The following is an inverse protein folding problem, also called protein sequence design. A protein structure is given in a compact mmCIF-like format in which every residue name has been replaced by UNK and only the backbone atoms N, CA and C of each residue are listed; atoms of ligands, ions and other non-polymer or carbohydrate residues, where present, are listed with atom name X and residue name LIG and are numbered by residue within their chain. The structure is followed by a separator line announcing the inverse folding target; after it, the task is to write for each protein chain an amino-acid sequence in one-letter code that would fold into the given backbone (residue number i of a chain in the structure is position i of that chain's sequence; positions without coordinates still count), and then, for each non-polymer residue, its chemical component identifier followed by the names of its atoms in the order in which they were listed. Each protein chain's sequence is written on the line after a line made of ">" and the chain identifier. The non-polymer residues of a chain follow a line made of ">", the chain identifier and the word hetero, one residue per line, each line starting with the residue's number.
data_IF_202331334629
#
_entry.id   IF_202331334629
#
_cell.length_a   1.000
_cell.length_b   1.000
_cell.length_c   1.000
_cell.angle_alpha   90.00
_cell.angle_beta   90.00
_cell.angle_gamma   90.00
#
_symmetry.space_group_name_H-M   'P 1'
#
loop_
_entity.id
_entity.type
_entity.pdbx_description
1 polymer ?
#
# COMPACT_ATOMS: atom_id res chain seq x y z
N UNK A 1 65.03 -19.25 14.64
CA UNK A 1 64.79 -20.49 14.44
C UNK A 1 63.48 -20.31 13.64
N UNK A 2 63.59 -20.19 11.74
CA UNK A 2 64.61 -20.65 10.98
C UNK A 2 63.58 -19.92 10.01
N UNK A 3 65.16 -19.06 8.56
CA UNK A 3 64.86 -18.62 7.91
C UNK A 3 63.79 -19.69 6.17
N UNK A 4 63.61 -19.39 5.78
CA UNK A 4 63.84 -19.18 4.32
C UNK A 4 62.67 -18.84 3.08
N UNK A 5 62.50 -17.46 2.21
CA UNK A 5 62.14 -17.43 1.08
C UNK A 5 62.67 -18.34 -0.18
N UNK A 6 61.63 -17.92 -0.86
CA UNK A 6 62.37 -17.57 -2.21
C UNK A 6 60.98 -17.78 -3.63
N UNK A 7 61.31 -16.45 -4.44
CA UNK A 7 59.96 -16.56 -5.53
C UNK A 7 60.99 -17.73 -6.74
N UNK A 8 59.87 -18.01 -7.90
CA UNK A 8 60.15 -18.08 -9.12
C UNK A 8 58.83 -17.54 -10.54
N UNK A 9 59.25 -17.08 -11.31
CA UNK A 9 58.54 -16.91 -12.46
C UNK A 9 58.19 -17.76 -13.44
N UNK A 10 57.10 -17.53 -13.73
CA UNK A 10 57.73 -17.85 -15.53
C UNK A 10 55.84 -18.49 -16.03
N UNK A 11 55.36 -18.07 -16.69
CA UNK A 11 54.38 -18.16 -18.01
C UNK A 11 54.05 -19.22 -18.49
N UNK A 12 52.61 -18.90 -19.26
CA UNK A 12 52.19 -19.68 -20.64
C UNK A 12 51.56 -21.18 -20.79
N UNK A 13 50.14 -20.89 -21.14
CA UNK A 13 49.71 -22.47 -21.80
C UNK A 13 47.78 -21.98 -21.83
N UNK A 14 47.58 -21.17 -22.83
CA UNK A 14 46.03 -21.67 -23.30
C UNK A 14 45.81 -23.01 -23.17
N UNK A 15 44.52 -23.38 -23.33
CA UNK A 15 44.22 -24.52 -23.55
C UNK A 15 42.73 -25.57 -22.86
N UNK A 16 41.63 -25.59 -24.11
CA UNK A 16 40.68 -26.03 -22.84
C UNK A 16 41.02 -27.27 -22.14
N UNK A 17 40.02 -28.18 -21.49
CA UNK A 17 39.25 -28.81 -21.40
C UNK A 17 37.64 -28.89 -21.10
N UNK A 18 36.56 -29.87 -21.65
CA UNK A 18 35.63 -30.40 -20.87
C UNK A 18 34.68 -29.59 -20.18
N UNK A 19 33.50 -29.49 -21.01
CA UNK A 19 31.85 -29.43 -20.18
C UNK A 19 32.38 -30.67 -18.73
N UNK A 20 32.06 -30.40 -17.38
CA UNK A 20 31.53 -30.68 -16.36
C UNK A 20 29.87 -29.73 -16.11
N UNK A 21 29.15 -30.47 -16.55
CA UNK A 21 27.43 -29.84 -16.04
C UNK A 21 27.84 -30.19 -14.61
N UNK A 22 27.69 -28.29 -13.69
CA UNK A 22 27.49 -28.51 -12.20
C UNK A 22 26.20 -28.42 -12.07
N UNK A 23 25.31 -29.67 -12.10
CA UNK A 23 23.69 -29.13 -11.75
C UNK A 23 23.45 -29.15 -10.47
N UNK A 24 23.77 -27.84 -10.11
CA UNK A 24 23.00 -27.54 -8.22
C UNK A 24 22.71 -25.88 -8.53
N UNK A 25 22.18 -25.62 -9.10
CA UNK A 25 21.41 -24.05 -8.85
C UNK A 25 19.70 -24.40 -8.85
N UNK A 26 19.62 -24.30 -7.00
CA UNK A 26 18.28 -24.85 -6.79
C UNK A 26 17.88 -23.10 -7.29
N UNK A 27 16.31 -22.92 -8.15
CA UNK A 27 15.40 -22.18 -8.22
C UNK A 27 14.62 -21.37 -7.38
N UNK A 28 15.25 -20.40 -6.55
CA UNK A 28 14.22 -19.87 -5.48
C UNK A 28 13.17 -18.95 -6.53
N UNK A 29 12.12 -19.25 -5.92
CA UNK A 29 10.77 -18.52 -6.37
C UNK A 29 10.82 -17.58 -7.43
N UNK A 30 11.18 -17.82 -8.49
CA UNK A 30 10.41 -16.80 -9.69
C UNK A 30 9.11 -17.54 -9.96
N UNK A 31 8.09 -17.31 -9.41
CA UNK A 31 6.74 -17.76 -9.86
C UNK A 31 5.90 -17.23 -11.13
N UNK A 32 6.50 -18.29 -12.49
CA UNK A 32 6.13 -17.77 -13.70
C UNK A 32 4.39 -17.16 -13.20
N UNK A 33 4.08 -15.80 -13.46
CA UNK A 33 3.01 -15.52 -13.16
C UNK A 33 2.34 -15.60 -13.76
N UNK A 34 1.19 -16.94 -13.48
CA UNK A 34 0.45 -17.34 -14.69
C UNK A 34 -0.56 -16.29 -14.81
N UNK A 35 -0.92 -15.99 -15.94
CA UNK A 35 -2.11 -15.12 -16.22
C UNK A 35 -3.70 -15.01 -15.88
N UNK A 36 -3.77 -15.40 -14.79
CA UNK A 36 -4.77 -15.88 -13.99
C UNK A 36 -6.06 -14.31 -14.00
N UNK A 37 -6.68 -14.49 -15.50
CA UNK A 37 -7.73 -13.91 -15.83
C UNK A 37 -8.26 -13.97 -14.52
N UNK A 38 -8.72 -13.03 -13.31
CA UNK A 38 -9.41 -12.90 -12.38
C UNK A 38 -10.79 -13.67 -12.28
N UNK A 39 -11.21 -14.51 -13.52
CA UNK A 39 -12.32 -15.58 -12.98
C UNK A 39 -12.21 -16.84 -12.96
N UNK A 40 -11.67 -16.27 -11.55
CA UNK A 40 -11.48 -17.69 -10.60
C UNK A 40 -12.64 -17.02 -9.54
N UNK A 41 -13.64 -18.13 -8.83
CA UNK A 41 -14.57 -17.89 -7.44
C UNK A 41 -13.78 -17.94 -6.22
N UNK A 42 -12.85 -16.89 -6.56
CA UNK A 42 -11.71 -16.80 -5.52
C UNK A 42 -12.81 -16.05 -4.30
N UNK A 43 -13.88 -15.18 -4.68
CA UNK A 43 -14.86 -14.43 -3.56
C UNK A 43 -16.07 -15.39 -3.52
N UNK A 44 -16.05 -15.29 -1.96
CA UNK A 44 -17.59 -16.19 -1.66
C UNK A 44 -18.60 -15.08 -1.22
N UNK A 45 -18.09 -13.86 -0.97
CA UNK A 45 -18.95 -12.66 -0.76
C UNK A 45 -19.41 -11.59 -1.47
N UNK A 46 -20.41 -11.62 -2.09
CA UNK A 46 -20.90 -10.83 -3.06
C UNK A 46 -19.96 -9.34 -2.78
N UNK A 47 -20.12 -8.80 -1.75
CA UNK A 47 -19.81 -7.49 -1.65
C UNK A 47 -18.37 -7.33 -1.78
N UNK A 48 -17.69 -7.88 -1.71
CA UNK A 48 -15.99 -8.80 -2.41
C UNK A 48 -15.83 -8.82 -4.03
N UNK A 49 -17.00 -9.15 -4.80
CA UNK A 49 -16.90 -9.66 -6.02
C UNK A 49 -17.10 -8.51 -6.52
N UNK A 50 -18.23 -7.62 -5.85
CA UNK A 50 -18.25 -6.13 -6.42
C UNK A 50 -17.02 -5.58 -6.36
N UNK A 51 -16.74 -4.89 -5.34
CA UNK A 51 -15.81 -4.35 -5.08
C UNK A 51 -14.77 -4.92 -6.24
N UNK A 52 -14.41 -6.17 -6.64
CA UNK A 52 -13.73 -6.70 -7.43
C UNK A 52 -14.04 -6.13 -9.15
N UNK A 53 -14.85 -6.20 -9.31
CA UNK A 53 -15.32 -5.45 -10.73
C UNK A 53 -15.17 -4.19 -10.95
N UNK A 54 -15.13 -3.47 -10.03
CA UNK A 54 -14.81 -2.37 -9.73
C UNK A 54 -13.40 -2.24 -9.86
N UNK A 55 -12.59 -2.69 -9.12
CA UNK A 55 -10.99 -2.73 -9.38
C UNK A 55 -10.47 -3.53 -10.75
N UNK A 56 -11.25 -4.06 -11.11
CA UNK A 56 -10.88 -4.59 -12.92
C UNK A 56 -11.20 -3.21 -13.36
N UNK A 57 -12.01 -2.43 -13.10
CA UNK A 57 -12.44 -1.41 -14.29
C UNK A 57 -11.19 0.09 -14.27
N UNK A 58 -10.70 -0.38 -12.94
CA UNK A 58 -9.76 0.86 -12.61
C UNK A 58 -8.35 0.47 -13.98
N UNK A 59 -8.34 -0.59 -14.51
CA UNK A 59 -7.20 -0.89 -15.44
C UNK A 59 -6.45 -1.16 -15.55
N UNK A 60 -5.97 -1.93 -13.98
CA UNK A 60 -4.39 -2.12 -12.81
C UNK A 60 -4.18 -3.32 -13.83
N UNK A 61 -2.47 -3.80 -13.73
CA UNK A 61 -2.10 -4.47 -13.99
C UNK A 61 -1.93 -5.70 -12.62
N UNK A 62 -2.35 -7.14 -13.50
CA UNK A 62 -2.62 -7.72 -12.24
C UNK A 62 -1.08 -8.40 -11.44
N UNK A 63 -0.29 -7.88 -12.09
CA UNK A 63 1.22 -8.60 -10.75
C UNK A 63 1.55 -7.20 -9.56
N UNK A 64 0.59 -6.23 -9.80
CA UNK A 64 0.72 -5.33 -8.69
C UNK A 64 -0.05 -6.00 -7.91
N UNK A 65 -0.92 -7.05 -7.84
CA UNK A 65 -1.47 -7.87 -6.51
C UNK A 65 -1.19 -9.10 -6.37
N UNK A 66 -1.41 -9.03 -4.57
CA UNK A 66 -1.42 -10.58 -4.71
C UNK A 66 -2.76 -11.08 -3.89
N UNK A 67 -3.31 -11.71 -4.50
CA UNK A 67 -4.67 -12.04 -4.53
C UNK A 67 -5.55 -12.64 -3.11
N UNK A 68 -4.09 -13.86 -2.58
CA UNK A 68 -3.86 -14.93 -1.24
C UNK A 68 -4.18 -14.08 -0.09
N UNK A 69 -3.61 -12.76 -0.23
CA UNK A 69 -4.03 -11.81 0.79
C UNK A 69 -5.09 -10.64 0.79
N UNK A 70 -6.19 -11.04 0.04
CA UNK A 70 -7.52 -10.05 -0.05
C UNK A 70 -8.35 -10.85 1.29
N UNK A 71 -9.10 -9.26 1.76
CA UNK A 71 -9.48 -9.31 3.02
C UNK A 71 -11.25 -8.66 2.72
N UNK A 72 -11.80 -9.34 3.05
CA UNK A 72 -13.54 -8.46 2.79
C UNK A 72 -13.84 -8.40 3.96
N UNK A 73 -14.16 -6.98 4.27
CA UNK A 73 -14.26 -6.47 5.78
C UNK A 73 -16.16 -5.90 6.02
N UNK A 74 -16.71 -6.46 5.09
CA UNK A 74 -18.53 -5.86 4.92
C UNK A 74 -19.19 -6.74 6.33
N UNK A 75 -20.34 -5.95 7.06
CA UNK A 75 -20.81 -6.79 8.26
C UNK A 75 -20.74 -8.04 8.31
N UNK A 76 -21.23 -8.83 7.02
CA UNK A 76 -21.07 -10.21 7.32
C UNK A 76 -19.99 -11.25 7.49
N UNK A 77 -18.66 -10.76 6.69
CA UNK A 77 -17.36 -11.41 6.36
C UNK A 77 -16.63 -10.81 8.16
N UNK A 78 -16.63 -9.70 8.30
CA UNK A 78 -16.46 -9.16 9.99
C UNK A 78 -16.66 -10.35 11.42
N UNK A 79 -18.44 -10.33 11.17
CA UNK A 79 -19.05 -11.02 11.81
C UNK A 79 -18.06 -12.60 12.04
N UNK A 80 -18.23 -13.21 10.90
CA UNK A 80 -17.84 -14.51 10.85
C UNK A 80 -16.52 -14.57 11.45
N UNK A 81 -15.52 -13.84 10.92
CA UNK A 81 -14.17 -13.92 11.30
C UNK A 81 -13.80 -14.11 13.17
N UNK A 82 -15.21 -13.07 14.05
CA UNK A 82 -15.02 -12.33 14.99
C UNK A 82 -13.36 -11.58 15.44
N UNK A 83 -13.55 -10.29 14.39
CA UNK A 83 -12.75 -9.75 14.76
C UNK A 83 -13.16 -8.53 15.64
N UNK A 84 -12.09 -7.32 15.85
CA UNK A 84 -12.59 -6.45 16.62
C UNK A 84 -12.21 -4.95 16.12
N UNK A 85 -13.13 -4.13 16.48
CA UNK A 85 -12.86 -2.99 15.34
C UNK A 85 -11.36 -2.33 15.61
N UNK A 86 -10.80 -2.16 16.40
CA UNK A 86 -9.20 -1.90 16.83
C UNK A 86 -8.49 -2.90 17.34
N UNK A 87 -7.20 -2.84 16.55
CA UNK A 87 -6.06 -3.49 16.72
C UNK A 87 -4.66 -2.90 17.11
N UNK A 88 -3.77 -3.42 17.47
CA UNK A 88 -2.33 -2.73 17.67
C UNK A 88 -1.78 -3.08 16.83
N UNK A 89 -0.32 -2.65 15.78
CA UNK A 89 0.46 -3.30 15.21
C UNK A 89 1.94 -2.11 15.09
N UNK A 90 2.49 -2.79 14.95
CA UNK A 90 4.54 -2.58 14.87
C UNK A 90 4.83 -2.25 16.10
N UNK A 91 6.20 -1.74 15.99
CA UNK A 91 7.45 -1.86 17.53
C UNK A 91 8.03 -0.33 17.42
N UNK A 92 7.23 1.01 18.65
CA UNK A 92 6.09 0.50 19.57
C UNK A 92 4.61 0.13 18.71
N UNK A 93 4.21 -0.63 19.42
CA UNK A 93 2.29 -0.71 18.75
C UNK A 93 1.31 0.30 19.27
N UNK A 94 0.95 0.39 18.14
CA UNK A 94 -0.23 1.75 17.61
C UNK A 94 -1.41 1.12 17.30
N UNK A 95 -2.56 1.95 17.83
CA UNK A 95 -3.59 1.26 17.27
C UNK A 95 -3.55 1.60 16.14
N UNK A 96 -4.67 0.81 15.73
CA UNK A 96 -5.55 1.74 14.05
C UNK A 96 -7.32 0.80 14.25
N UNK A 97 -7.48 1.66 13.46
CA UNK A 97 -9.25 0.97 13.58
C UNK A 97 -8.99 -0.01 12.06
N UNK A 98 -10.06 -0.95 12.22
CA UNK A 98 -10.17 -1.91 10.83
C UNK A 98 -11.10 -1.14 9.94
N UNK A 99 -10.63 -1.35 8.94
CA UNK A 99 -11.72 -1.18 7.35
C UNK A 99 -12.89 -1.43 7.32
N UNK A 100 -13.77 -1.52 8.77
CA UNK A 100 -15.28 -2.54 8.24
C UNK A 100 -16.21 -1.51 7.01
N UNK A 101 -16.75 -2.74 6.95
CA UNK A 101 -17.35 -2.29 5.47
C UNK A 101 -16.27 -1.96 4.15
N UNK A 102 -15.19 -2.35 4.36
CA UNK A 102 -14.51 -2.24 2.97
C UNK A 102 -14.21 -3.48 2.26
N UNK A 103 -13.14 -3.24 0.75
CA UNK A 103 -12.63 -4.83 0.41
C UNK A 103 -11.29 -4.75 0.42
N UNK A 104 -10.37 -5.19 0.83
CA UNK A 104 -8.83 -4.86 0.92
C UNK A 104 -8.62 -5.33 -0.26
N UNK A 105 -7.84 -5.33 -1.63
CA UNK A 105 -6.89 -6.32 -2.40
C UNK A 105 -5.70 -5.86 -2.36
N UNK A 106 -4.97 -6.85 -1.70
CA UNK A 106 -3.83 -6.77 -1.56
C UNK A 106 -2.73 -6.40 -2.68
N UNK A 107 -1.84 -5.37 -2.48
CA UNK A 107 -0.64 -5.07 -3.36
C UNK A 107 0.65 -6.14 -3.28
N UNK A 108 1.05 -6.27 -3.98
CA UNK A 108 2.78 -6.86 -3.70
C UNK A 108 3.32 -5.66 -3.31
N UNK A 109 4.64 -5.93 -2.86
CA UNK A 109 5.46 -4.96 -1.70
C UNK A 109 6.34 -4.39 -2.86
N UNK A 110 6.51 -3.51 -3.87
CA UNK A 110 7.41 -2.77 -4.58
C UNK A 110 8.64 -2.95 -4.42
N UNK A 111 8.79 -3.80 -4.62
CA UNK A 111 10.81 -4.07 -4.39
C UNK A 111 11.50 -3.59 -5.82
N UNK A 112 12.62 -2.87 -5.91
CA UNK A 112 13.46 -2.41 -4.92
C UNK A 112 13.36 -1.04 -4.17
N UNK A 113 12.37 -0.41 -4.62
CA UNK A 113 11.66 0.79 -4.55
C UNK A 113 11.61 0.92 -2.93
N UNK A 114 11.24 0.50 -2.15
CA UNK A 114 11.01 -0.08 -0.49
C UNK A 114 12.29 0.22 0.09
N UNK A 115 13.17 0.72 0.61
CA UNK A 115 14.19 0.71 1.82
C UNK A 115 13.71 -0.30 3.31
N UNK A 116 13.79 -1.62 2.94
CA UNK A 116 13.31 -2.23 4.18
C UNK A 116 14.25 -2.93 5.37
N UNK A 117 13.70 -2.88 6.83
CA UNK A 117 14.75 -3.34 7.53
C UNK A 117 15.25 -4.71 7.33
N UNK A 118 16.36 -4.96 8.11
CA UNK A 118 16.72 -6.38 8.48
C UNK A 118 15.81 -7.33 8.22
N UNK A 119 15.61 -8.28 7.66
CA UNK A 119 14.93 -9.03 7.93
C UNK A 119 13.72 -9.05 7.00
N UNK A 120 13.49 -7.88 5.83
CA UNK A 120 12.81 -7.66 4.51
C UNK A 120 11.57 -7.53 4.59
N UNK A 121 10.67 -7.85 3.61
CA UNK A 121 9.10 -7.44 3.98
C UNK A 121 8.70 -7.51 5.15
N UNK A 122 8.95 -9.35 6.02
CA UNK A 122 8.36 -9.95 7.00
C UNK A 122 8.65 -8.70 8.57
N UNK A 123 10.33 -8.47 8.33
CA UNK A 123 9.98 -7.34 9.43
C UNK A 123 9.39 -6.13 9.56
N UNK A 124 9.30 -5.40 8.38
CA UNK A 124 8.38 -4.44 8.08
C UNK A 124 6.93 -4.78 8.19
N UNK A 125 6.15 -5.56 7.98
CA UNK A 125 5.08 -5.88 8.22
C UNK A 125 4.52 -5.95 9.96
N UNK A 126 5.87 -6.96 10.02
CA UNK A 126 5.70 -6.79 11.92
C UNK A 126 6.05 -5.63 12.90
N UNK A 127 6.98 -4.78 12.58
CA UNK A 127 7.73 -3.54 12.87
C UNK A 127 6.93 -1.95 12.54
N UNK A 128 6.35 -2.59 11.28
CA UNK A 128 5.60 -0.49 10.92
C UNK A 128 4.08 -0.91 11.51
N UNK A 129 4.03 0.16 11.38
CA UNK A 129 2.62 0.66 12.00
C UNK A 129 1.40 0.63 10.97
N UNK A 130 0.43 0.56 10.58
CA UNK A 130 -0.66 0.80 10.23
C UNK A 130 -1.43 1.96 9.87
N UNK A 131 -1.51 2.09 8.43
CA UNK A 131 -2.20 3.26 8.48
C UNK A 131 -2.79 3.77 6.84
N UNK A 132 -3.65 4.08 6.93
CA UNK A 132 -5.14 4.57 5.88
C UNK A 132 -4.49 6.23 4.93
N UNK A 133 -4.66 6.01 3.58
CA UNK A 133 -4.87 7.20 2.64
C UNK A 133 -5.51 6.99 1.61
N UNK A 134 -6.97 7.86 1.85
CA UNK A 134 -7.76 8.06 0.92
C UNK A 134 -7.59 8.87 -0.34
N UNK A 135 -8.13 8.52 -1.35
CA UNK A 135 -7.66 8.82 -2.30
C UNK A 135 -8.55 9.34 -3.43
N UNK A 136 -9.03 10.06 -4.32
CA UNK A 136 -9.66 9.61 -5.36
C UNK A 136 -9.66 8.50 -5.94
N UNK A 137 -10.50 7.57 -6.97
CA UNK A 137 -10.65 6.43 -8.09
C UNK A 137 -9.33 7.29 -9.03
N UNK A 138 -9.57 8.31 -9.57
CA UNK A 138 -8.87 8.63 -10.71
C UNK A 138 -7.19 8.83 -9.99
N UNK A 139 -6.67 8.80 -8.65
CA UNK A 139 -5.79 9.02 -8.53
C UNK A 139 -5.10 7.28 -8.21
N UNK A 140 -5.96 6.31 -7.88
CA UNK A 140 -4.92 4.78 -7.55
C UNK A 140 -4.28 4.82 -8.19
N UNK A 141 -4.31 4.63 -9.82
CA UNK A 141 -3.45 3.90 -11.40
C UNK A 141 -2.18 4.71 -11.10
N UNK A 142 -2.63 6.27 -11.44
CA UNK A 142 -1.21 6.76 -11.22
C UNK A 142 -0.02 7.29 -9.86
N UNK A 143 -0.90 6.55 -8.67
CA UNK A 143 -0.08 6.46 -7.04
C UNK A 143 0.49 4.97 -7.71
N UNK A 144 -0.04 3.70 -8.39
CA UNK A 144 0.14 2.35 -8.03
C UNK A 144 1.52 2.65 -9.59
N UNK A 145 0.96 3.38 -10.32
CA UNK A 145 2.07 2.90 -11.72
C UNK A 145 3.54 3.84 -10.99
N UNK A 146 3.34 4.89 -10.66
CA UNK A 146 4.72 6.02 -9.70
C UNK A 146 5.23 5.11 -8.47
N UNK A 147 4.38 3.95 -7.91
CA UNK A 147 5.15 3.63 -6.84
C UNK A 147 5.22 4.60 -5.06
N UNK A 148 4.38 5.43 -5.58
CA UNK A 148 4.51 6.51 -4.10
C UNK A 148 3.35 7.10 -4.25
N UNK A 149 3.05 7.78 -3.02
CA UNK A 149 2.04 8.86 -2.39
C UNK A 149 2.97 10.17 -3.15
N UNK A 150 2.11 11.09 -3.24
CA UNK A 150 2.57 12.80 -3.62
C UNK A 150 2.23 13.70 -2.65
N UNK A 151 2.83 14.30 -2.33
CA UNK A 151 2.58 15.51 -1.40
C UNK A 151 2.13 16.99 -2.73
N UNK A 152 0.87 17.59 -2.11
CA UNK A 152 0.84 19.21 -2.30
C UNK A 152 2.22 19.32 -2.93
N UNK A 153 1.80 20.64 -3.82
CA UNK A 153 2.99 20.98 -4.22
C UNK A 153 4.22 20.41 -5.46
N UNK A 154 4.16 18.85 -5.19
CA UNK A 154 5.10 17.77 -6.15
C UNK A 154 4.39 18.54 -7.57
N UNK A 155 5.68 18.01 -8.85
CA UNK A 155 5.41 18.40 -10.07
C UNK A 155 4.89 16.83 -10.28
N UNK A 156 3.45 17.25 -11.40
CA UNK A 156 2.81 15.65 -12.03
C UNK A 156 2.54 15.91 -13.51
N UNK A 157 2.73 15.21 -14.58
CA UNK A 157 2.65 15.13 -15.68
C UNK A 157 0.86 16.02 -16.09
N UNK A 158 1.19 17.49 -16.13
CA UNK A 158 0.25 18.10 -16.36
C UNK A 158 -0.03 19.61 -15.40
N UNK A 159 1.19 19.64 -14.59
CA UNK A 159 1.39 20.61 -13.65
C UNK A 159 1.68 20.22 -11.96
N UNK A 160 1.42 21.13 -11.16
CA UNK A 160 1.76 20.83 -9.51
C UNK A 160 -0.01 20.33 -8.93
N UNK A 161 0.54 19.53 -8.36
CA UNK A 161 -0.54 18.87 -7.52
C UNK A 161 -0.98 19.80 -6.45
N UNK A 162 -2.35 20.44 -6.79
CA UNK A 162 -3.25 21.11 -5.85
C UNK A 162 -3.53 20.47 -4.48
N UNK A 163 -3.55 21.30 -3.11
CA UNK A 163 -3.94 21.01 -2.24
C UNK A 163 -5.59 20.92 -2.29
N UNK A 164 -6.19 19.89 -1.59
CA UNK A 164 -7.58 19.38 -2.00
C UNK A 164 -8.30 20.26 -1.04
N UNK A 165 -9.23 20.48 -1.83
CA UNK A 165 -10.62 21.39 -1.13
C UNK A 165 -11.48 20.64 0.24
N UNK A 166 -11.72 21.07 1.92
CA UNK A 166 -11.58 20.04 2.87
C UNK A 166 -10.20 20.08 3.30
N UNK A 167 -9.42 20.93 3.17
CA UNK A 167 -8.33 20.59 4.04
C UNK A 167 -8.02 21.79 4.51
N UNK A 168 -7.15 22.26 5.47
CA UNK A 168 -6.26 23.29 5.82
C UNK A 168 -5.50 23.52 4.53
N UNK A 169 -5.39 25.12 4.31
CA UNK A 169 -4.34 25.65 2.84
C UNK A 169 -3.85 26.96 3.19
N UNK A 170 -2.84 27.14 3.18
CA UNK A 170 -1.84 28.65 3.89
C UNK A 170 -2.41 29.65 4.10
N UNK A 171 -3.55 29.67 3.42
CA UNK A 171 -4.54 31.11 3.83
C UNK A 171 -4.60 31.41 5.71
N UNK A 172 -5.42 29.58 5.97
CA UNK A 172 -6.06 29.37 6.87
C UNK A 172 -5.70 28.26 7.94
N UNK A 173 -4.43 27.90 7.84
CA UNK A 173 -4.01 26.55 8.36
C UNK A 173 -3.89 27.17 10.19
N UNK A 174 -3.85 26.13 10.87
CA UNK A 174 -3.01 26.61 12.50
C UNK A 174 -1.58 27.06 12.60
N UNK A 175 -1.04 27.89 13.34
CA UNK A 175 0.58 28.11 13.06
C UNK A 175 1.00 26.88 13.25
N UNK A 176 2.30 27.19 12.58
CA UNK A 176 3.10 25.72 12.46
C UNK A 176 2.79 24.84 11.99
N UNK A 177 1.47 24.59 11.51
CA UNK A 177 1.00 23.27 10.62
C UNK A 177 1.82 24.04 8.78
N UNK A 178 1.97 22.46 8.62
CA UNK A 178 2.83 22.82 7.15
C UNK A 178 1.57 21.91 6.18
N UNK A 179 0.99 22.17 5.07
CA UNK A 179 -0.05 21.96 4.78
C UNK A 179 0.74 21.34 3.21
N UNK A 180 1.78 21.24 2.83
CA UNK A 180 2.61 20.29 1.76
C UNK A 180 3.12 19.21 2.44
N UNK A 181 2.30 18.32 2.87
CA UNK A 181 2.78 17.11 3.23
C UNK A 181 1.73 15.95 2.82
N UNK A 182 2.21 14.54 2.71
CA UNK A 182 1.05 13.64 3.31
C UNK A 182 0.89 12.96 4.01
N UNK A 183 -0.41 13.30 4.70
CA UNK A 183 -1.10 13.15 5.47
C UNK A 183 -1.46 11.55 5.32
N UNK A 184 -1.50 10.90 6.40
CA UNK A 184 -2.45 9.26 6.88
C UNK A 184 -2.85 9.55 8.07
N UNK A 185 -3.71 8.54 8.20
CA UNK A 185 -4.35 8.25 9.72
C UNK A 185 -4.08 6.65 10.18
N UNK A 186 -4.17 6.39 11.12
CA UNK A 186 -4.17 4.95 11.95
C UNK A 186 -5.77 4.62 11.62
N UNK A 187 -6.71 5.73 10.98
CA UNK A 187 -8.00 5.30 11.03
C UNK A 187 -8.29 5.73 9.79
N UNK A 188 -9.35 4.27 8.92
CA UNK A 188 -10.02 4.49 7.76
C UNK A 188 -11.74 5.15 8.11
N UNK A 189 -11.78 5.74 8.80
CA UNK A 189 -12.99 6.06 9.13
C UNK A 189 -12.51 7.59 9.34
N UNK A 190 -11.43 8.20 9.33
CA UNK A 190 -10.60 9.53 9.28
C UNK A 190 -10.66 9.45 7.74
N UNK A 191 -9.53 8.71 7.12
CA UNK A 191 -8.79 8.72 5.73
C UNK A 191 -10.19 8.61 4.71
N UNK A 192 -11.45 8.07 5.03
CA UNK A 192 -12.51 7.88 4.32
C UNK A 192 -13.27 9.15 4.13
N UNK A 193 -13.25 10.10 4.67
CA UNK A 193 -13.77 11.86 4.76
C UNK A 193 -13.62 12.30 3.45
N UNK A 194 -14.62 12.74 2.98
CA UNK A 194 -15.27 13.82 1.69
C UNK A 194 -13.92 14.24 1.22
N UNK A 195 -13.16 15.01 2.17
CA UNK A 195 -11.93 15.68 1.91
C UNK A 195 -11.00 14.95 1.12
N UNK A 196 -10.48 13.23 1.49
CA UNK A 196 -9.73 12.92 1.71
C UNK A 196 -9.98 11.38 0.38
N UNK A 197 -11.62 10.98 0.61
CA UNK A 197 -11.85 10.03 -0.61
C UNK A 197 -13.38 10.43 -1.07
N UNK A 198 -13.55 11.09 -1.57
CA UNK A 198 -14.98 12.01 -1.85
C UNK A 198 -15.49 10.80 -2.89
N UNK A 199 -16.44 10.61 -2.88
CA UNK A 199 -17.31 9.15 -3.30
C UNK A 199 -17.54 9.09 -4.99
N UNK A 200 -17.69 8.39 -5.82
CA UNK A 200 -17.47 8.08 -6.96
C UNK A 200 -18.80 7.43 -7.01
N UNK A 201 -20.12 8.06 -8.27
CA UNK A 201 -21.04 6.97 -8.41
C UNK A 201 -20.38 6.37 -9.77
N UNK A 202 -19.87 4.45 -9.62
CA UNK A 202 -20.30 3.75 -10.16
C UNK A 202 -21.29 3.20 -10.67
N UNK A 203 -21.05 2.65 -11.93
CA UNK A 203 -22.63 1.43 -12.77
C UNK A 203 -21.99 0.73 -12.86
N UNK A 204 -22.10 -0.98 -11.92
CA UNK A 204 -21.48 -1.97 -12.43
C UNK A 204 -22.16 -2.79 -14.11
N UNK A 205 -21.25 -2.68 -15.08
CA UNK A 205 -21.50 -3.66 -16.13
C UNK A 205 -22.42 -4.45 -16.30
N UNK A 206 -21.60 -5.39 -15.05
CA UNK A 206 -22.47 -6.44 -15.19
C UNK A 206 -23.79 -6.69 -14.67
N UNK A 207 -24.68 -5.92 -13.70
CA UNK A 207 -25.56 -5.66 -13.24
C UNK A 207 -26.78 -4.35 -13.33
N UNK A 208 -26.33 -3.99 -14.50
CA UNK A 208 -26.42 -2.50 -14.22
C UNK A 208 -26.99 -1.43 -13.23
N UNK A 209 -26.63 -2.00 -11.47
CA UNK A 209 -26.97 -1.50 -10.78
C UNK A 209 -25.97 -0.06 -10.31
N UNK A 210 -26.27 0.67 -9.49
CA UNK A 210 -25.31 1.87 -9.06
C UNK A 210 -25.13 2.03 -8.10
N UNK A 211 -23.50 2.09 -7.93
CA UNK A 211 -23.45 2.44 -6.07
C UNK A 211 -22.54 3.33 -6.12
N UNK A 212 -22.30 4.17 -4.73
CA UNK A 212 -21.14 5.01 -4.23
C UNK A 212 -19.70 3.91 -3.70
N UNK A 213 -19.05 4.55 -4.20
CA UNK A 213 -17.73 3.87 -4.07
C UNK A 213 -16.55 4.69 -3.65
N UNK A 214 -16.06 4.45 -2.44
CA UNK A 214 -14.54 5.41 -2.60
C UNK A 214 -13.19 4.03 -2.39
N UNK A 215 -12.25 5.08 -2.73
CA UNK A 215 -10.62 4.14 -2.52
C UNK A 215 -10.18 5.04 -1.56
N UNK A 216 -8.90 3.87 -1.01
CA UNK A 216 -7.96 4.46 0.08
C UNK A 216 -6.33 2.94 0.22
N UNK A 217 -5.40 3.99 0.13
CA UNK A 217 -4.59 2.98 0.16
C UNK A 217 -4.47 2.73 1.99
N UNK A 218 -4.23 1.08 2.10
CA UNK A 218 -3.84 0.79 3.81
C UNK A 218 -2.33 0.44 2.98
N UNK A 219 -1.87 1.31 4.30
CA UNK A 219 -0.31 1.58 4.07
C UNK A 219 0.48 0.67 5.41
N UNK A 220 1.86 0.83 5.33
CA UNK A 220 2.49 0.67 6.16
C UNK A 220 3.58 1.93 6.59
N UNK A 221 3.82 2.15 7.75
CA UNK A 221 4.56 3.38 8.15
C UNK A 221 5.91 2.90 9.08
N UNK A 222 6.98 3.19 8.75
CA UNK A 222 8.43 3.17 9.55
C UNK A 222 7.80 3.94 10.96
N UNK A 223 8.25 3.06 12.19
CA UNK A 223 8.16 4.02 13.32
C UNK A 223 9.62 5.02 13.25
N UNK A 224 9.24 6.27 13.75
CA UNK A 224 9.77 7.68 13.88
C UNK A 224 9.70 8.26 12.63
N UNK A 225 9.21 7.62 11.30
CA UNK A 225 9.32 8.41 9.78
C UNK A 225 8.17 9.78 9.88
N UNK A 226 7.61 9.69 10.79
CA UNK A 226 6.75 10.78 10.67
C UNK A 226 6.11 11.28 12.52
N UNK A 227 5.13 12.63 12.35
CA UNK A 227 4.83 13.35 13.14
C UNK A 227 3.23 13.36 13.74
N UNK A 228 3.01 12.93 14.76
CA UNK A 228 1.71 13.44 15.09
C UNK A 228 1.33 14.33 15.09
N UNK A 229 0.30 14.95 14.15
CA UNK A 229 -0.61 16.32 14.16
C UNK A 229 -1.80 16.61 14.18
N UNK A 230 -2.53 17.88 14.51
CA UNK A 230 -3.97 17.76 14.39
C UNK A 230 -4.50 17.52 13.19
N UNK A 231 -6.07 17.27 13.83
CA UNK A 231 -6.91 17.09 12.61
C UNK A 231 -6.85 17.85 11.13
N UNK A 232 -6.42 17.33 9.53
CA UNK A 232 -6.00 18.84 8.32
C UNK A 232 -7.60 19.30 7.92
N UNK A 233 -8.48 18.52 8.78
CA UNK A 233 -10.18 18.85 8.17
C UNK A 233 -10.35 20.25 8.81
N UNK A 234 -11.50 21.02 8.00
CA UNK A 234 -10.55 22.54 8.78
C UNK A 234 -12.59 23.00 8.77
N UNK A 235 -13.21 21.58 8.34
CA UNK A 235 -14.86 22.12 8.68
C UNK A 235 -15.22 21.26 10.18
N UNK A 236 -13.94 20.67 11.24
CA UNK A 236 -14.34 19.98 12.49
C UNK A 236 -14.28 21.40 13.19
N UNK A 237 -15.70 21.14 13.83
CA UNK A 237 -15.93 21.86 15.00
C UNK A 237 -15.08 21.49 16.49
N UNK A 238 -14.94 22.34 17.29
CA UNK A 238 -14.32 21.46 19.16
C UNK A 238 -15.03 20.78 19.52
N UNK A 239 -14.81 19.60 19.63
CA UNK A 239 -15.30 18.55 20.41
C UNK A 239 -15.83 17.38 19.30
N UNK A 240 -15.97 17.49 18.08
CA UNK A 240 -15.92 16.89 17.02
C UNK A 240 -15.21 15.70 17.25
N UNK A 241 -15.91 14.01 17.29
CA UNK A 241 -15.04 13.06 17.38
C UNK A 241 -15.12 12.38 16.19
N UNK A 242 -13.74 12.84 15.18
CA UNK A 242 -13.80 12.37 14.04
C UNK A 242 -12.95 10.87 13.54
N UNK A 243 -12.31 10.44 14.82
CA UNK A 243 -11.93 9.07 14.85
C UNK A 243 -12.84 8.59 15.95
N UNK A 244 -12.58 7.43 16.03
CA UNK A 244 -12.40 6.54 16.90
C UNK A 244 -11.47 6.36 18.29
N UNK A 245 -10.22 6.75 17.66
CA UNK A 245 -8.80 6.77 18.17
C UNK A 245 -8.24 7.92 18.25
#
# INVERSE_FOLDING_TARGET
>A
MSEFGRSYYGRTGRGHPGRRRDTSFTPGLVREVRRAKLNRPLYTCEYQRRCARFMDELGLQDDLFFPERDMCYCPSCHEKRGDIEIYQRGNPPKPYVLPLGWSRFALQVPLPQVKLPRGGTVAAFDSWQMCFHGTLKDNVKPILETGGLRRPGDDISGGTLSQRNGHYNEEWKPEGFDTLQVFVSPSIRYSSKDAYSSPYTWRDSATGQKYKVRSAFQARIRPGSYSIGPTTLHHVRRGDRIDPI
#
